data_IF_077976844173
#
_entry.id   IF_077976844173
#
_cell.length_a   1.000
_cell.length_b   1.000
_cell.length_c   1.000
_cell.angle_alpha   90.00
_cell.angle_beta   90.00
_cell.angle_gamma   90.00
#
_symmetry.space_group_name_H-M   'P 1'
#
loop_
_entity.id
_entity.type
_entity.pdbx_description
1 polymer ?
#
# COMPACT_ATOMS: atom_id res chain seq x y z
N UNK A 1 25.56 -19.77 15.02
CA UNK A 1 23.84 -19.66 15.45
C UNK A 1 23.31 -18.39 14.88
N UNK A 2 22.75 -18.67 14.15
CA UNK A 2 22.38 -16.82 12.82
C UNK A 2 20.99 -17.00 13.39
N UNK A 3 20.93 -15.72 13.85
CA UNK A 3 19.65 -15.13 14.52
C UNK A 3 18.56 -14.50 13.10
N UNK A 4 18.11 -15.46 12.34
CA UNK A 4 17.43 -14.63 11.09
C UNK A 4 16.36 -13.89 12.00
N UNK A 5 16.06 -12.65 12.28
CA UNK A 5 15.31 -11.76 12.33
C UNK A 5 16.27 -10.21 12.08
N UNK A 6 16.17 -9.94 10.50
CA UNK A 6 15.78 -8.53 9.85
C UNK A 6 14.92 -8.72 9.01
N UNK A 7 14.19 -8.11 9.84
CA UNK A 7 12.35 -7.30 8.98
C UNK A 7 12.74 -6.70 7.37
N UNK A 8 12.71 -7.42 6.87
CA UNK A 8 12.83 -6.25 5.63
C UNK A 8 11.70 -5.98 4.88
N UNK A 9 12.02 -4.44 4.87
CA UNK A 9 10.89 -3.49 4.26
C UNK A 9 11.33 -3.15 3.35
N UNK A 10 9.85 -2.76 2.21
CA UNK A 10 10.68 -1.34 1.45
C UNK A 10 10.11 -0.10 1.88
N UNK A 11 10.43 0.64 1.87
CA UNK A 11 10.32 2.40 2.62
C UNK A 11 9.91 3.27 1.36
N UNK A 12 8.95 4.19 1.44
CA UNK A 12 8.47 5.09 0.06
C UNK A 12 8.17 6.50 0.85
N UNK A 13 8.18 7.21 0.10
CA UNK A 13 7.25 8.87 0.42
C UNK A 13 6.29 8.88 -0.81
N UNK A 14 5.27 9.06 -0.19
CA UNK A 14 3.62 9.30 -1.03
C UNK A 14 3.39 10.13 -0.93
N UNK A 15 2.03 10.65 -2.19
CA UNK A 15 1.32 11.33 -2.15
C UNK A 15 0.05 10.59 -1.88
N UNK A 16 -1.31 11.28 -1.09
CA UNK A 16 -2.50 10.82 -2.04
C UNK A 16 -3.14 10.44 -3.56
N UNK A 17 -2.45 10.79 -4.59
CA UNK A 17 -2.68 10.57 -5.81
C UNK A 17 -2.16 9.20 -6.16
N UNK A 18 -0.47 8.90 -5.78
CA UNK A 18 0.24 8.32 -6.41
C UNK A 18 -0.16 6.89 -5.14
N UNK A 19 -0.63 7.01 -4.04
CA UNK A 19 -1.11 6.29 -3.10
C UNK A 19 -2.76 5.44 -3.59
N UNK A 20 -3.58 6.16 -4.20
CA UNK A 20 -4.95 6.02 -4.66
C UNK A 20 -4.63 5.30 -6.09
N UNK A 21 -3.50 5.85 -6.74
CA UNK A 21 -2.86 4.91 -8.02
C UNK A 21 -2.70 4.03 -7.79
N UNK A 22 -1.96 3.53 -6.79
CA UNK A 22 -1.16 2.08 -6.02
C UNK A 22 -2.40 0.75 -6.01
N UNK A 23 -3.42 1.74 -4.85
CA UNK A 23 -4.49 0.62 -4.62
C UNK A 23 -5.37 0.63 -5.62
N UNK A 24 -5.58 1.18 -7.31
CA UNK A 24 -6.44 0.62 -8.31
C UNK A 24 -5.91 -0.54 -9.13
N UNK A 25 -4.39 -0.68 -8.87
CA UNK A 25 -3.72 -2.06 -9.39
C UNK A 25 -4.12 -3.57 -8.61
N UNK A 26 -4.52 -2.61 -7.18
CA UNK A 26 -4.42 -3.82 -6.46
C UNK A 26 -5.84 -4.81 -6.80
N UNK A 27 -5.68 -6.50 -6.47
CA UNK A 27 -6.35 -7.18 -6.98
C UNK A 27 -7.42 -7.29 -6.38
N UNK A 28 -8.08 -7.06 -4.78
CA UNK A 28 -8.74 -6.94 -4.22
C UNK A 28 -9.60 -5.81 -4.48
N UNK A 29 -9.08 -4.85 -4.87
CA UNK A 29 -9.80 -3.36 -5.12
C UNK A 29 -10.52 -3.89 -6.22
N UNK A 30 -9.80 -4.05 -7.19
CA UNK A 30 -10.01 -4.51 -8.76
C UNK A 30 -11.48 -5.27 -8.61
N UNK A 31 -11.54 -6.51 -7.79
CA UNK A 31 -12.52 -7.63 -7.62
C UNK A 31 -13.61 -7.09 -6.68
N UNK A 32 -13.23 -5.80 -5.88
CA UNK A 32 -14.64 -5.46 -5.31
C UNK A 32 -15.44 -4.51 -6.01
N UNK A 33 -14.84 -3.59 -6.46
CA UNK A 33 -14.92 -2.60 -7.42
C UNK A 33 -15.75 -3.45 -8.54
N UNK A 34 -15.74 -4.57 -8.89
CA UNK A 34 -16.48 -5.54 -10.07
C UNK A 34 -17.49 -6.10 -9.61
N UNK A 35 -17.74 -6.72 -8.22
CA UNK A 35 -18.77 -7.27 -7.72
C UNK A 35 -19.79 -6.05 -7.34
N UNK A 36 -19.42 -5.02 -7.17
CA UNK A 36 -20.20 -3.84 -6.30
C UNK A 36 -20.12 -2.34 -7.06
N UNK A 37 -20.37 -2.21 -8.28
CA UNK A 37 -20.14 -1.25 -9.40
C UNK A 37 -21.41 -0.06 -8.90
N UNK A 38 -22.14 -0.08 -8.00
CA UNK A 38 -22.58 1.01 -7.50
C UNK A 38 -21.69 2.03 -6.14
N UNK A 39 -20.60 1.16 -6.02
CA UNK A 39 -19.98 1.58 -5.10
C UNK A 39 -19.19 2.13 -5.18
N UNK A 40 -18.61 3.71 -5.35
CA UNK A 40 -17.53 4.35 -5.36
C UNK A 40 -16.21 4.04 -4.46
N UNK A 41 -15.65 2.53 -4.31
CA UNK A 41 -14.54 2.72 -3.46
C UNK A 41 -13.51 3.33 -3.45
N UNK A 42 -12.85 3.99 -4.62
CA UNK A 42 -11.79 4.90 -5.06
C UNK A 42 -11.90 6.30 -4.28
N UNK A 43 -13.73 6.93 -4.52
CA UNK A 43 -13.87 8.05 -3.84
C UNK A 43 -13.81 7.95 -2.24
N UNK A 44 -14.88 6.84 -1.76
CA UNK A 44 -14.51 7.00 0.21
C UNK A 44 -13.51 6.70 0.10
N UNK A 45 -12.45 5.77 -0.06
CA UNK A 45 -10.78 5.46 1.27
C UNK A 45 -10.40 6.98 0.51
N UNK A 46 -10.56 7.55 -1.04
CA UNK A 46 -9.71 8.95 -0.79
C UNK A 46 -10.48 10.21 -0.15
N UNK A 47 -11.83 10.16 0.40
CA UNK A 47 -11.84 11.38 0.98
C UNK A 47 -11.84 10.94 2.59
N UNK A 48 -11.96 9.47 2.70
CA UNK A 48 -11.34 9.42 4.00
C UNK A 48 -9.97 9.47 4.39
N UNK A 49 -8.98 9.26 3.36
CA UNK A 49 -7.92 9.74 3.54
C UNK A 49 -7.51 11.22 3.65
N UNK A 50 -8.14 11.52 2.73
CA UNK A 50 -7.95 13.05 2.51
C UNK A 50 -8.35 13.70 4.40
N UNK A 51 -8.97 13.36 4.63
CA UNK A 51 -9.61 13.74 6.27
C UNK A 51 -8.70 13.20 7.06
N UNK A 52 -8.43 12.07 7.41
CA UNK A 52 -7.19 11.53 8.16
C UNK A 52 -5.46 12.47 7.96
N UNK A 53 -5.36 12.53 6.65
CA UNK A 53 -4.03 13.32 6.67
C UNK A 53 -4.18 14.66 6.61
N UNK A 54 -5.36 15.33 6.39
CA UNK A 54 -5.59 16.87 7.33
C UNK A 54 -5.26 17.16 8.66
N UNK A 55 -6.13 16.00 9.20
CA UNK A 55 -5.38 16.36 10.97
C UNK A 55 -3.97 16.12 11.40
N UNK A 56 -3.31 15.89 10.30
CA UNK A 56 -2.14 15.83 10.62
C UNK A 56 -1.39 16.82 10.26
N UNK A 57 -1.83 17.21 8.66
CA UNK A 57 -0.89 18.00 7.87
C UNK A 57 -1.30 18.80 7.45
N UNK A 58 -1.02 20.38 7.08
CA UNK A 58 -1.56 21.36 6.10
C UNK A 58 -2.11 20.68 4.73
N UNK A 59 -3.58 21.40 4.71
CA UNK A 59 -3.98 20.63 3.64
C UNK A 59 -3.06 21.68 2.43
N UNK A 60 -2.62 20.11 1.65
CA UNK A 60 -1.90 20.50 0.34
C UNK A 60 -1.10 19.48 -0.41
N UNK A 61 -0.34 19.56 -1.30
CA UNK A 61 0.25 17.96 -1.30
C UNK A 61 1.27 17.56 -0.66
N UNK A 62 0.67 17.17 0.25
CA UNK A 62 0.96 16.52 1.87
C UNK A 62 1.82 15.19 1.29
N UNK A 63 2.88 14.82 1.45
CA UNK A 63 3.70 13.84 1.42
C UNK A 63 3.55 12.55 2.96
N UNK A 64 3.72 11.52 2.63
CA UNK A 64 3.37 10.50 3.84
C UNK A 64 4.61 9.53 4.01
N UNK A 65 4.95 9.01 4.87
CA UNK A 65 5.57 7.95 4.05
C UNK A 65 5.06 6.63 4.74
N UNK A 66 5.45 5.77 3.91
CA UNK A 66 4.95 4.00 3.54
C UNK A 66 5.97 3.13 3.76
N UNK A 67 5.37 2.02 4.31
CA UNK A 67 6.27 0.93 4.64
C UNK A 67 5.60 -0.61 4.04
N UNK A 68 6.32 -1.06 3.41
CA UNK A 68 5.64 -2.50 2.96
C UNK A 68 6.63 -3.66 3.91
N UNK A 69 5.70 -4.53 4.48
CA UNK A 69 6.47 -5.71 5.35
C UNK A 69 7.06 -6.81 4.10
N UNK A 70 8.29 -7.22 3.72
CA UNK A 70 8.80 -8.35 2.79
C UNK A 70 9.00 -9.53 3.66
N UNK A 71 8.62 -10.76 2.70
CA UNK A 71 9.35 -12.12 3.06
C UNK A 71 9.95 -12.52 1.94
N UNK A 72 11.15 -12.76 2.35
CA UNK A 72 12.02 -13.99 1.20
C UNK A 72 11.92 -15.52 1.43
N UNK A 73 11.48 -16.34 0.37
CA UNK A 73 11.82 -17.68 0.68
C UNK A 73 13.02 -18.16 -0.81
N UNK A 74 13.95 -18.34 0.33
CA UNK A 74 15.50 -18.61 -0.57
C UNK A 74 14.82 -20.52 -0.07
N UNK A 75 15.48 -21.12 -1.69
CA UNK A 75 15.76 -22.52 -1.32
C UNK A 75 17.21 -22.87 -2.14
N UNK A 76 17.45 -23.47 -1.97
CA UNK A 76 18.93 -23.84 -3.00
C UNK A 76 18.33 -25.25 -3.83
N UNK A 77 18.88 -24.30 -5.07
CA UNK A 77 18.54 -25.95 -6.61
C UNK A 77 19.39 -27.15 -5.74
N UNK A 78 18.37 -28.17 -5.79
CA UNK A 78 19.85 -29.35 -5.68
C UNK A 78 20.45 -30.01 -6.66
N UNK A 79 21.95 -30.27 -6.11
CA UNK A 79 22.71 -30.07 -7.05
C UNK A 79 22.82 -31.80 -7.29
N UNK A 80 21.78 -32.22 -8.49
CA UNK A 80 22.22 -33.32 -9.34
C UNK A 80 21.66 -33.57 -10.26
#
# INVERSE_FOLDING_TARGET
>A
MVQLSDDLKIFGQMNLEEYMGLMKYLWPFVAYSKDHPEVDLAADIRKDMASALAKVNPPGNTTFDISWDMFILMGHKPSK
#
